data_IF_975663096916
#
_entry.id   IF_975663096916
#
_cell.length_a   1.000
_cell.length_b   1.000
_cell.length_c   1.000
_cell.angle_alpha   90.00
_cell.angle_beta   90.00
_cell.angle_gamma   90.00
#
_symmetry.space_group_name_H-M   'P 1'
#
loop_
_entity.id
_entity.type
_entity.pdbx_description
1 polymer ?
#
# COMPACT_ATOMS: atom_id res chain seq x y z
N UNK A 1 59.51 -31.47 -24.74
CA UNK A 1 59.49 -29.89 -24.19
C UNK A 1 57.91 -29.78 -24.72
N UNK A 2 57.33 -30.04 -26.01
CA UNK A 2 56.00 -29.66 -26.24
C UNK A 2 54.82 -30.63 -25.79
N UNK A 3 55.05 -31.47 -24.96
CA UNK A 3 53.96 -32.41 -24.28
C UNK A 3 53.42 -31.60 -22.94
N UNK A 4 54.61 -31.22 -22.25
CA UNK A 4 53.65 -30.13 -21.18
C UNK A 4 53.61 -29.16 -21.25
N UNK A 5 53.41 -28.36 -22.84
CA UNK A 5 52.55 -27.25 -23.29
C UNK A 5 51.42 -27.58 -23.32
N UNK A 6 51.05 -28.70 -24.33
CA UNK A 6 50.03 -29.31 -24.17
C UNK A 6 49.19 -29.73 -23.36
N UNK A 7 49.41 -30.06 -22.50
CA UNK A 7 48.94 -30.63 -20.66
C UNK A 7 48.88 -28.94 -20.21
N UNK A 8 49.54 -27.97 -20.32
CA UNK A 8 49.71 -26.91 -19.28
C UNK A 8 48.19 -26.37 -19.98
N UNK A 9 47.86 -26.18 -21.00
CA UNK A 9 47.18 -25.38 -22.30
C UNK A 9 45.63 -26.08 -22.09
N UNK A 10 45.72 -27.76 -21.47
CA UNK A 10 44.81 -28.55 -21.63
C UNK A 10 44.24 -28.24 -19.89
N UNK A 11 45.27 -28.19 -19.16
CA UNK A 11 44.61 -27.71 -17.29
C UNK A 11 44.12 -26.38 -17.58
N UNK A 12 44.90 -25.59 -18.06
CA UNK A 12 43.80 -23.84 -18.04
C UNK A 12 42.71 -23.70 -18.95
N UNK A 13 42.44 -24.95 -20.11
CA UNK A 13 41.08 -24.86 -20.43
C UNK A 13 40.29 -25.44 -19.42
N UNK A 14 40.87 -26.23 -18.76
CA UNK A 14 39.52 -27.26 -17.79
C UNK A 14 39.14 -26.62 -16.79
N UNK A 15 40.64 -25.30 -16.33
CA UNK A 15 39.78 -24.21 -15.33
C UNK A 15 38.90 -23.34 -15.83
N UNK A 16 39.38 -22.81 -17.19
CA UNK A 16 38.13 -22.08 -17.58
C UNK A 16 37.12 -22.25 -17.66
N UNK A 17 36.44 -23.47 -18.05
CA UNK A 17 35.36 -23.92 -18.54
C UNK A 17 35.11 -24.38 -17.04
N UNK A 18 35.48 -24.77 -15.89
CA UNK A 18 35.19 -24.82 -14.66
C UNK A 18 34.61 -23.50 -13.75
N UNK A 19 35.01 -22.51 -14.17
CA UNK A 19 34.74 -21.05 -13.77
C UNK A 19 33.58 -20.26 -14.80
N UNK A 20 33.54 -20.81 -15.43
CA UNK A 20 32.09 -20.43 -16.43
C UNK A 20 30.94 -21.11 -15.78
N UNK A 21 31.35 -22.37 -15.47
CA UNK A 21 29.92 -23.34 -15.15
C UNK A 21 30.08 -23.02 -13.79
N UNK A 22 30.93 -22.60 -12.04
CA UNK A 22 30.13 -21.96 -11.59
C UNK A 22 30.06 -20.57 -11.21
N UNK A 23 30.44 -19.40 -12.70
CA UNK A 23 29.88 -18.24 -12.72
C UNK A 23 28.47 -18.00 -13.21
N UNK A 24 28.12 -19.44 -14.00
CA UNK A 24 26.83 -19.45 -14.50
C UNK A 24 25.75 -20.16 -13.28
N UNK A 25 26.52 -20.97 -12.57
CA UNK A 25 25.16 -21.68 -11.85
C UNK A 25 25.32 -20.40 -10.81
N UNK A 26 26.02 -19.82 -10.26
CA UNK A 26 25.49 -18.78 -9.16
C UNK A 26 24.88 -17.39 -10.07
N UNK A 27 24.84 -17.55 -11.41
CA UNK A 27 23.91 -16.53 -11.62
C UNK A 27 22.90 -17.41 -12.15
N UNK A 28 22.65 -18.46 -12.22
CA UNK A 28 21.06 -19.22 -12.02
C UNK A 28 20.69 -19.29 -10.96
N UNK A 29 21.74 -19.06 -9.61
CA UNK A 29 20.78 -18.79 -8.51
C UNK A 29 20.55 -17.81 -7.87
N UNK A 30 20.82 -16.24 -8.90
CA UNK A 30 20.42 -14.98 -8.92
C UNK A 30 19.34 -14.72 -8.98
N UNK A 31 19.02 -15.93 -10.49
CA UNK A 31 17.63 -15.71 -10.89
C UNK A 31 16.22 -16.53 -10.12
N UNK A 32 17.11 -16.69 -8.50
CA UNK A 32 16.02 -17.85 -8.03
C UNK A 32 15.17 -17.74 -6.89
N UNK A 33 15.10 -16.08 -6.84
CA UNK A 33 13.75 -15.86 -6.18
C UNK A 33 13.14 -14.60 -7.00
N UNK A 34 11.75 -14.64 -7.47
CA UNK A 34 10.72 -13.90 -7.40
C UNK A 34 9.81 -14.63 -7.27
N UNK A 35 9.19 -14.57 -6.09
CA UNK A 35 7.80 -15.24 -5.22
C UNK A 35 6.82 -14.64 -6.73
N UNK A 36 6.56 -15.37 -7.34
CA UNK A 36 5.40 -15.37 -8.36
C UNK A 36 4.34 -14.88 -7.39
N UNK A 37 3.84 -14.36 -6.54
CA UNK A 37 2.80 -13.76 -6.25
C UNK A 37 1.95 -13.06 -7.35
N UNK A 38 1.49 -13.28 -7.95
CA UNK A 38 0.31 -12.52 -8.47
C UNK A 38 0.15 -11.42 -8.15
N UNK A 39 0.88 -10.21 -9.18
CA UNK A 39 -0.05 -8.54 -8.78
C UNK A 39 -1.33 -8.73 -8.58
N UNK A 40 -1.64 -7.98 -7.98
CA UNK A 40 -2.94 -7.66 -7.90
C UNK A 40 -3.65 -6.15 -7.56
N UNK A 41 -4.49 -5.43 -8.20
CA UNK A 41 -4.41 -3.89 -7.79
C UNK A 41 -5.54 -4.05 -6.60
N UNK A 42 -5.67 -3.21 -5.85
CA UNK A 42 -6.56 -2.99 -4.87
C UNK A 42 -8.20 -3.31 -5.42
N UNK A 43 -8.71 -3.56 -4.36
CA UNK A 43 -10.24 -3.91 -4.27
C UNK A 43 -10.81 -3.72 -2.84
N UNK A 44 -11.94 -2.69 -2.89
CA UNK A 44 -12.55 -2.60 -1.86
C UNK A 44 -12.73 -4.37 -0.60
N UNK A 45 -12.45 -4.08 0.32
CA UNK A 45 -13.19 -5.28 1.43
C UNK A 45 -14.29 -4.95 2.47
N UNK A 46 -14.11 -3.73 2.94
CA UNK A 46 -14.48 -2.54 3.33
C UNK A 46 -14.93 -0.87 3.07
N UNK A 47 -16.16 -0.82 1.81
CA UNK A 47 -16.20 0.52 1.20
C UNK A 47 -17.10 1.18 2.52
N UNK A 48 -16.88 2.59 2.56
CA UNK A 48 -17.21 3.25 3.71
C UNK A 48 -19.46 3.23 2.85
N UNK A 49 -19.71 3.93 4.21
CA UNK A 49 -21.49 4.57 3.44
C UNK A 49 -21.63 5.65 2.43
N UNK A 50 -22.40 5.89 1.77
CA UNK A 50 -22.38 7.31 1.06
C UNK A 50 -23.10 8.62 2.15
N UNK A 51 -23.52 8.20 2.84
CA UNK A 51 -24.27 8.93 3.90
C UNK A 51 -23.81 8.53 5.65
N UNK A 52 -23.00 9.37 6.39
CA UNK A 52 -22.64 9.02 7.77
C UNK A 52 -23.41 10.12 8.76
N UNK A 53 -24.49 10.01 9.49
CA UNK A 53 -25.21 10.93 10.07
C UNK A 53 -24.68 10.08 11.74
N UNK A 54 -24.40 11.14 12.33
CA UNK A 54 -24.32 11.24 14.27
C UNK A 54 -24.20 12.96 15.01
N UNK A 55 -25.05 12.75 15.93
CA UNK A 55 -24.88 13.83 16.46
C UNK A 55 -23.36 14.24 17.49
N UNK A 56 -22.87 15.43 17.71
CA UNK A 56 -22.33 16.32 18.28
C UNK A 56 -21.01 15.40 19.57
N UNK A 57 -22.39 14.87 20.08
CA UNK A 57 -22.36 14.05 21.25
C UNK A 57 -21.85 12.67 21.25
N UNK A 58 -22.44 12.03 19.86
CA UNK A 58 -22.16 10.68 19.93
C UNK A 58 -20.27 10.53 18.98
N UNK A 59 -20.22 11.51 18.23
CA UNK A 59 -19.25 11.03 17.14
C UNK A 59 -19.32 10.11 16.00
N UNK A 60 -18.42 9.41 15.21
CA UNK A 60 -18.51 8.26 14.64
C UNK A 60 -16.97 7.62 14.06
N UNK A 61 -17.63 6.01 13.54
CA UNK A 61 -16.37 5.59 13.23
C UNK A 61 -16.78 4.89 11.58
N UNK A 62 -16.07 5.83 10.66
CA UNK A 62 -15.78 5.29 9.24
C UNK A 62 -14.87 4.06 8.91
N UNK A 63 -15.08 3.03 8.61
CA UNK A 63 -14.07 1.96 8.55
C UNK A 63 -13.84 2.36 6.94
N UNK A 64 -12.64 1.71 6.69
CA UNK A 64 -12.43 1.57 5.14
C UNK A 64 -10.99 0.52 5.17
N UNK A 65 -11.28 -0.81 4.57
CA UNK A 65 -10.07 -1.69 3.92
C UNK A 65 -10.29 -1.92 2.42
N UNK A 66 -9.27 -2.64 2.21
CA UNK A 66 -8.97 -3.22 0.57
C UNK A 66 -7.84 -4.12 0.61
N UNK A 67 -7.97 -4.78 -0.13
CA UNK A 67 -7.03 -5.97 -0.16
C UNK A 67 -6.85 -6.23 -1.50
N UNK A 68 -4.98 -6.07 -1.86
CA UNK A 68 -4.46 -6.47 -2.84
C UNK A 68 -2.92 -7.63 -2.82
N UNK A 69 -2.03 -6.94 -3.73
CA UNK A 69 -0.52 -7.59 -3.54
C UNK A 69 0.32 -6.64 -4.26
N UNK A 70 1.05 -6.31 -3.95
CA UNK A 70 0.74 -5.79 -2.78
C UNK A 70 0.10 -5.29 -1.94
N UNK A 71 0.11 -5.50 -0.35
CA UNK A 71 -1.01 -4.75 0.52
C UNK A 71 -1.20 -3.50 0.57
N UNK A 72 -2.62 -3.10 0.13
CA UNK A 72 -2.91 -1.74 -0.10
C UNK A 72 -2.49 -0.40 0.78
N UNK A 73 -2.28 0.40 0.48
CA UNK A 73 -2.00 1.50 1.71
C UNK A 73 -3.32 2.16 1.61
N UNK A 74 -4.07 2.34 2.67
CA UNK A 74 -5.19 3.63 2.49
C UNK A 74 -5.03 4.68 3.00
N UNK A 75 -5.61 6.01 2.45
CA UNK A 75 -5.31 7.21 3.25
C UNK A 75 -6.81 7.55 2.83
N UNK A 76 -7.07 9.08 3.49
CA UNK A 76 -8.24 9.61 3.58
C UNK A 76 -8.04 11.12 2.28
N UNK A 77 -9.07 11.08 1.47
CA UNK A 77 -9.07 12.83 0.91
C UNK A 77 -10.63 13.64 1.23
N UNK A 78 -10.59 14.53 1.24
CA UNK A 78 -11.67 15.66 0.99
C UNK A 78 -12.30 15.55 -0.56
N UNK A 79 -13.17 16.08 -0.93
CA UNK A 79 -13.72 15.91 -2.10
C UNK A 79 -12.99 17.08 -2.93
N UNK A 80 -12.38 18.22 -2.40
CA UNK A 80 -11.56 18.89 -3.13
C UNK A 80 -9.91 18.05 -3.82
N UNK A 81 -9.87 16.72 -3.10
CA UNK A 81 -8.82 15.88 -3.62
C UNK A 81 -7.03 16.26 -2.16
N UNK A 82 -7.76 17.17 -1.26
CA UNK A 82 -6.46 17.49 -0.22
C UNK A 82 -6.77 16.06 0.83
N UNK A 83 -5.56 15.76 1.11
CA UNK A 83 -5.53 14.74 1.90
C UNK A 83 -6.07 15.11 3.69
N UNK A 84 -6.85 14.14 3.81
CA UNK A 84 -7.38 14.55 5.29
C UNK A 84 -6.46 14.49 6.68
N UNK A 85 -6.15 15.48 7.46
CA UNK A 85 -5.11 15.56 8.30
C UNK A 85 -6.08 15.10 9.82
N UNK A 86 -5.32 14.67 10.50
CA UNK A 86 -5.64 14.61 12.50
C UNK A 86 -6.08 15.75 12.74
N UNK A 87 -6.71 16.32 13.35
CA UNK A 87 -7.59 17.07 14.08
C UNK A 87 -7.39 16.96 15.77
N UNK A 88 -6.60 16.98 16.31
CA UNK A 88 -6.84 16.83 17.99
C UNK A 88 -7.95 16.70 18.65
N UNK A 89 -8.66 15.92 19.13
CA UNK A 89 -9.98 16.34 19.53
C UNK A 89 -11.30 16.53 18.76
N UNK A 90 -11.10 16.34 17.66
CA UNK A 90 -12.14 16.47 16.92
C UNK A 90 -12.10 15.83 15.65
N UNK A 91 -11.06 14.90 15.02
CA UNK A 91 -10.92 13.68 13.83
C UNK A 91 -9.71 13.32 13.63
N UNK A 92 -9.00 12.10 13.75
CA UNK A 92 -8.56 10.89 13.69
C UNK A 92 -8.17 10.07 12.62
N UNK A 93 -7.81 9.79 12.01
CA UNK A 93 -7.08 8.40 10.76
C UNK A 93 -7.05 7.61 11.92
N UNK A 94 -7.08 6.08 12.72
CA UNK A 94 -6.81 5.07 13.18
C UNK A 94 -5.61 4.16 12.39
N UNK A 95 -5.28 2.99 13.32
CA UNK A 95 -4.10 2.51 12.33
C UNK A 95 -5.01 1.16 11.45
N UNK A 96 -6.15 1.19 12.06
CA UNK A 96 -7.12 0.18 11.37
C UNK A 96 -7.09 0.93 10.11
N UNK A 97 -7.21 2.32 9.67
CA UNK A 97 -7.33 3.18 8.45
C UNK A 97 -8.51 3.54 8.58
N UNK A 98 -9.72 3.60 10.06
CA UNK A 98 -11.20 4.34 9.85
C UNK A 98 -10.53 5.36 10.23
N UNK A 99 -11.69 6.64 9.76
CA UNK A 99 -11.47 8.21 9.34
C UNK A 99 -12.59 7.87 10.76
N UNK A 100 -12.57 8.48 12.33
CA UNK A 100 -12.62 9.25 13.25
C UNK A 100 -13.47 10.44 13.33
N UNK A 101 -14.44 10.56 14.00
CA UNK A 101 -15.48 11.86 14.34
C UNK A 101 -15.15 11.95 16.24
N UNK A 102 -14.46 12.60 16.71
CA UNK A 102 -14.82 12.43 18.19
C UNK A 102 -15.91 13.07 18.11
N UNK A 103 -17.18 12.98 20.05
CA UNK A 103 -17.22 14.13 19.93
C UNK A 103 -17.18 15.00 20.71
N UNK A 104 -17.76 15.99 20.34
CA UNK A 104 -17.00 17.75 20.22
C UNK A 104 -18.48 18.30 20.95
N UNK A 105 -18.17 19.64 21.53
CA UNK A 105 -19.01 20.80 21.90
C UNK A 105 -19.66 21.57 20.86
N UNK A 106 -20.41 22.05 21.02
CA UNK A 106 -20.82 23.53 19.98
C UNK A 106 -20.01 24.09 19.46
N UNK A 107 -19.11 24.77 20.04
CA UNK A 107 -18.21 25.44 19.71
C UNK A 107 -17.37 25.07 18.90
N UNK A 108 -16.57 23.58 18.74
CA UNK A 108 -15.87 22.89 17.92
C UNK A 108 -16.67 22.00 16.41
N UNK A 109 -17.49 22.74 16.66
CA UNK A 109 -18.37 22.82 15.12
C UNK A 109 -17.95 23.24 13.84
N UNK A 110 -17.73 22.44 13.21
CA UNK A 110 -16.85 23.26 11.84
C UNK A 110 -17.44 22.67 10.75
N UNK A 111 -17.50 23.42 9.70
CA UNK A 111 -18.59 23.14 8.43
C UNK A 111 -17.48 22.24 7.42
N UNK A 112 -16.23 22.58 7.94
CA UNK A 112 -15.09 21.98 6.65
C UNK A 112 -15.04 20.61 7.11
N UNK A 113 -15.37 20.34 8.60
CA UNK A 113 -15.02 18.78 9.00
C UNK A 113 -16.22 17.81 9.03
N UNK A 114 -17.38 18.40 9.92
CA UNK A 114 -18.87 17.90 9.93
C UNK A 114 -19.42 17.88 9.05
N UNK A 115 -19.66 18.86 7.54
CA UNK A 115 -20.51 18.83 7.14
C UNK A 115 -19.72 18.54 5.36
N UNK A 116 -18.88 18.27 5.72
CA UNK A 116 -18.03 18.06 4.62
C UNK A 116 -18.10 16.20 3.77
N UNK A 117 -17.69 16.25 2.19
CA UNK A 117 -17.31 14.94 2.29
C UNK A 117 -16.22 14.67 1.68
N UNK A 118 -16.20 12.79 2.07
CA UNK A 118 -14.64 12.55 2.29
C UNK A 118 -14.82 11.41 1.34
N UNK A 119 -13.38 10.99 1.38
CA UNK A 119 -13.14 9.54 0.14
C UNK A 119 -12.31 8.99 0.75
N UNK A 120 -12.23 7.65 0.73
CA UNK A 120 -11.05 6.28 0.67
C UNK A 120 -10.06 6.02 -0.12
N UNK A 121 -9.00 6.05 -0.47
CA UNK A 121 -8.15 5.97 -1.24
C UNK A 121 -7.38 4.86 -1.17
N UNK A 122 -7.46 3.66 -1.67
CA UNK A 122 -6.42 2.34 -1.74
C UNK A 122 -5.39 2.35 -2.78
N UNK A 123 -4.15 2.31 -2.32
CA UNK A 123 -3.46 2.44 -3.49
C UNK A 123 -2.04 0.98 -2.99
N UNK A 124 -2.35 0.42 -4.22
CA UNK A 124 -0.23 -0.06 -4.04
C UNK A 124 0.16 -0.10 -5.49
N UNK A 125 1.50 -0.93 -5.67
CA UNK A 125 2.37 -0.70 -6.94
C UNK A 125 1.54 -0.72 -8.51
N UNK A 126 0.74 -1.85 -8.45
CA UNK A 126 -0.76 -1.95 -9.44
C UNK A 126 -1.32 -0.76 -9.64
N UNK A 127 -1.92 0.46 -8.84
CA UNK A 127 -2.95 1.10 -9.15
C UNK A 127 -3.61 1.40 -7.78
N UNK A 128 -4.90 2.45 -7.96
CA UNK A 128 -5.35 3.05 -6.87
C UNK A 128 -6.63 3.47 -7.38
N UNK A 129 -7.37 3.21 -5.96
CA UNK A 129 -8.81 2.92 -6.63
C UNK A 129 -9.66 3.91 -5.29
N UNK A 130 -11.26 4.62 -5.60
CA UNK A 130 -11.47 5.58 -4.44
C UNK A 130 -12.74 5.18 -4.01
N UNK A 131 -13.30 5.09 -3.30
CA UNK A 131 -14.42 4.99 -2.78
C UNK A 131 -15.61 5.88 -3.33
N UNK A 132 -16.44 5.82 -3.18
CA UNK A 132 -17.95 6.43 -3.10
C UNK A 132 -17.47 7.85 -2.01
N UNK A 133 -18.65 8.76 -2.08
CA UNK A 133 -18.24 10.05 -1.29
C UNK A 133 -19.26 9.51 -0.26
N UNK A 134 -18.69 10.02 1.11
CA UNK A 134 -18.90 9.76 2.30
C UNK A 134 -19.21 11.28 2.59
N UNK A 135 -21.13 11.39 2.75
CA UNK A 135 -21.30 12.48 3.15
C UNK A 135 -21.78 12.63 4.86
N UNK A 136 -20.88 13.67 5.29
CA UNK A 136 -20.82 13.78 6.97
C UNK A 136 -22.34 14.73 7.29
N UNK A 137 -23.05 14.21 7.64
CA UNK A 137 -24.13 15.31 8.80
C UNK A 137 -23.87 15.06 10.19
N UNK A 138 -23.61 15.91 10.80
CA UNK A 138 -23.80 15.84 11.92
C UNK A 138 -24.75 17.16 12.67
#
# INVERSE_FOLDING_TARGET
>A
MEEHVHKKRFQVYRLMLSFQFLFSYSFANVLGDRSSRRLRGPIFVHEPLETVEFSNSTGAVISCSAQGYPEPTIRWERRDGNPVSTIPGIRQIRPDNSLVFFPINTDQYRQDVHAAVYRCIATNRVGSIRSRDVVIKT
#
